data_IF_974879821460
#
_entry.id   IF_974879821460
#
_cell.length_a   1.000
_cell.length_b   1.000
_cell.length_c   1.000
_cell.angle_alpha   90.00
_cell.angle_beta   90.00
_cell.angle_gamma   90.00
#
_symmetry.space_group_name_H-M   'P 1'
#
loop_
_entity.id
_entity.type
_entity.pdbx_description
1 polymer ?
#
# COMPACT_ATOMS: atom_id res chain seq x y z
N UNK A 1 -26.60 -8.68 3.27
CA UNK A 1 -24.58 -9.28 3.75
C UNK A 1 -23.98 -7.90 3.70
N UNK A 2 -23.38 -7.76 4.69
CA UNK A 2 -22.18 -6.42 4.51
C UNK A 2 -21.22 -6.80 4.10
N UNK A 3 -20.64 -6.22 3.07
CA UNK A 3 -19.39 -6.43 2.25
C UNK A 3 -18.33 -7.03 3.12
N UNK A 4 -17.77 -7.97 2.67
CA UNK A 4 -16.59 -8.33 3.04
C UNK A 4 -15.63 -7.63 2.76
N UNK A 5 -14.93 -6.86 3.35
CA UNK A 5 -13.92 -6.16 3.30
C UNK A 5 -12.36 -7.16 2.54
N UNK A 6 -12.12 -7.38 1.51
CA UNK A 6 -11.31 -7.95 1.43
C UNK A 6 -10.04 -7.53 1.06
N UNK A 7 -9.67 -7.47 2.85
CA UNK A 7 -8.40 -6.92 3.38
C UNK A 7 -7.43 -8.44 3.63
N UNK A 8 -6.21 -8.19 3.04
CA UNK A 8 -5.25 -9.45 3.34
C UNK A 8 -5.65 -10.22 4.61
N UNK A 9 -6.13 -11.72 4.31
CA UNK A 9 -6.45 -12.32 5.34
C UNK A 9 -5.28 -12.92 6.12
N UNK A 10 -4.26 -11.98 7.09
CA UNK A 10 -3.91 -12.68 7.80
C UNK A 10 -3.95 -11.98 8.68
N UNK A 11 -3.69 -12.93 10.08
CA UNK A 11 -3.46 -12.63 11.17
C UNK A 11 -2.55 -11.51 11.85
N UNK A 12 -2.46 -10.61 12.58
CA UNK A 12 -1.07 -9.44 12.56
C UNK A 12 -0.03 -10.12 13.15
N UNK A 13 1.21 -10.22 13.04
CA UNK A 13 2.56 -10.06 13.48
C UNK A 13 2.18 -10.88 14.95
N UNK A 14 2.53 -11.53 15.12
CA UNK A 14 2.77 -12.61 16.95
C UNK A 14 3.47 -11.24 17.50
N UNK A 15 3.08 -10.82 18.78
CA UNK A 15 3.65 -10.09 20.23
C UNK A 15 4.76 -11.07 21.12
N UNK A 16 5.64 -10.25 20.78
CA UNK A 16 6.82 -11.08 22.28
C UNK A 16 6.15 -10.77 23.44
N UNK A 17 6.91 -12.06 24.12
CA UNK A 17 5.89 -11.66 25.74
C UNK A 17 5.72 -10.28 26.85
N UNK A 18 5.31 -10.19 27.51
CA UNK A 18 4.66 -9.02 28.00
C UNK A 18 3.49 -8.57 28.22
N UNK A 19 3.16 -7.73 28.77
CA UNK A 19 1.71 -6.94 29.42
C UNK A 19 1.40 -6.05 28.71
N UNK A 20 0.16 -6.24 27.64
CA UNK A 20 -0.85 -5.54 26.54
C UNK A 20 -2.02 -4.83 27.04
N UNK A 21 -2.08 -4.12 26.34
CA UNK A 21 -3.60 -3.47 26.55
C UNK A 21 -4.37 -3.62 25.74
N UNK A 22 -5.32 -4.18 25.04
CA UNK A 22 -6.71 -4.03 24.29
C UNK A 22 -7.35 -2.86 24.52
N UNK A 23 -7.36 -2.29 23.30
CA UNK A 23 -8.30 -1.11 23.58
C UNK A 23 -9.28 -1.78 22.19
N UNK A 24 -11.20 -1.52 22.24
CA UNK A 24 -11.52 -2.16 21.80
C UNK A 24 -12.30 -0.53 21.41
N UNK A 25 -13.00 -0.27 20.40
CA UNK A 25 -13.76 0.93 20.06
C UNK A 25 -14.65 0.40 19.44
N UNK A 26 -16.26 0.84 20.10
CA UNK A 26 -17.73 0.50 18.95
C UNK A 26 -18.31 1.75 19.15
N UNK A 27 -18.68 2.48 17.92
CA UNK A 27 -19.20 3.86 18.18
C UNK A 27 -18.45 4.71 18.96
N UNK A 28 -18.71 5.28 19.90
CA UNK A 28 -18.65 6.34 20.89
C UNK A 28 -17.92 5.34 22.21
N UNK A 29 -17.68 4.30 21.91
CA UNK A 29 -17.98 3.46 23.35
C UNK A 29 -16.19 2.82 23.42
N UNK A 30 -15.34 2.82 24.35
CA UNK A 30 -13.98 2.16 24.30
C UNK A 30 -14.16 1.74 25.74
N UNK A 31 -13.36 0.68 25.52
CA UNK A 31 -13.01 -0.61 26.38
C UNK A 31 -11.74 -0.83 26.40
N UNK A 32 -10.92 -1.05 27.58
CA UNK A 32 -9.72 -1.32 27.92
C UNK A 32 -9.64 -2.33 28.57
N UNK A 33 -8.63 -3.46 28.57
CA UNK A 33 -8.72 -4.59 29.28
C UNK A 33 -7.10 -5.33 29.13
N UNK A 34 -6.34 -5.26 29.99
CA UNK A 34 -4.91 -5.59 29.87
C UNK A 34 -5.07 -7.42 30.05
N UNK A 35 -4.55 -7.39 29.20
CA UNK A 35 -3.53 -9.25 29.24
C UNK A 35 -2.16 -9.80 29.05
N UNK A 36 -1.51 -10.44 29.43
CA UNK A 36 0.22 -11.08 29.56
C UNK A 36 -0.22 -12.00 28.94
N UNK A 37 0.59 -11.85 27.55
CA UNK A 37 1.47 -13.02 27.13
C UNK A 37 2.92 -13.34 27.46
N UNK A 38 2.72 -15.07 27.65
CA UNK A 38 3.36 -15.99 28.51
C UNK A 38 4.61 -16.59 27.74
N UNK A 39 5.43 -16.33 28.06
CA UNK A 39 6.84 -17.66 26.97
C UNK A 39 6.13 -18.72 26.65
N UNK A 40 6.51 -19.24 25.66
CA UNK A 40 6.54 -20.91 25.33
C UNK A 40 7.62 -21.20 26.02
N UNK A 41 7.52 -22.45 26.82
CA UNK A 41 8.91 -22.75 27.82
C UNK A 41 9.73 -23.55 26.65
N UNK A 42 9.17 -24.32 25.88
CA UNK A 42 10.19 -24.76 24.74
C UNK A 42 11.15 -23.92 24.33
N UNK A 43 10.86 -22.92 24.14
CA UNK A 43 11.67 -21.64 23.44
C UNK A 43 12.37 -21.12 24.17
N UNK A 44 13.75 -20.98 24.40
CA UNK A 44 14.68 -20.41 25.43
C UNK A 44 14.45 -18.88 25.92
N UNK A 45 14.20 -18.42 26.72
CA UNK A 45 13.90 -16.66 26.51
C UNK A 45 15.02 -15.72 25.87
N UNK A 46 15.07 -15.32 25.12
CA UNK A 46 15.32 -14.04 24.66
C UNK A 46 14.76 -13.10 24.43
N UNK A 47 14.33 -12.40 25.23
CA UNK A 47 13.10 -11.41 25.23
C UNK A 47 13.55 -10.03 24.31
N UNK A 48 15.02 -9.62 24.23
CA UNK A 48 15.59 -8.32 23.63
C UNK A 48 15.69 -8.75 22.21
N UNK A 49 16.04 -10.10 21.80
CA UNK A 49 15.89 -10.22 20.51
C UNK A 49 14.48 -10.42 19.68
N UNK A 50 13.61 -11.34 20.87
CA UNK A 50 12.31 -10.99 20.42
C UNK A 50 11.50 -9.32 20.11
N UNK A 51 11.75 -9.11 20.76
CA UNK A 51 11.40 -7.40 20.53
C UNK A 51 12.15 -6.79 19.41
N UNK A 52 13.21 -7.09 19.01
CA UNK A 52 14.08 -6.51 18.15
C UNK A 52 13.62 -6.79 16.77
N UNK A 53 13.38 -7.98 16.35
CA UNK A 53 12.41 -8.97 15.38
C UNK A 53 11.07 -8.54 15.22
N UNK A 54 9.83 -8.48 16.05
CA UNK A 54 8.87 -7.97 16.20
C UNK A 54 8.81 -6.46 15.83
N UNK A 55 9.83 -5.80 16.02
CA UNK A 55 10.13 -4.16 15.91
C UNK A 55 10.33 -4.51 14.00
N UNK A 56 11.40 -4.94 13.65
CA UNK A 56 11.55 -5.37 12.28
C UNK A 56 10.24 -5.56 11.25
N UNK A 57 9.44 -6.24 11.94
CA UNK A 57 8.35 -6.90 11.29
C UNK A 57 7.18 -5.83 10.90
N UNK A 58 6.86 -4.82 12.42
CA UNK A 58 6.45 -3.64 12.11
C UNK A 58 6.92 -2.83 11.31
N UNK A 59 7.90 -2.15 10.73
CA UNK A 59 8.80 -1.99 9.85
C UNK A 59 8.65 -2.14 8.56
N UNK A 60 8.49 -3.72 8.07
CA UNK A 60 8.09 -3.80 7.19
C UNK A 60 6.72 -4.08 7.06
N UNK A 61 5.73 -4.19 7.82
CA UNK A 61 4.48 -3.39 8.22
C UNK A 61 4.15 -2.02 7.74
N UNK A 62 4.37 -1.29 7.87
CA UNK A 62 4.74 0.10 7.69
C UNK A 62 4.85 0.25 6.15
N UNK A 63 5.86 -0.56 5.53
CA UNK A 63 6.26 -0.39 4.05
C UNK A 63 5.20 -0.94 3.84
N UNK A 64 4.53 -2.22 3.74
CA UNK A 64 3.38 -2.67 2.88
C UNK A 64 2.15 -1.11 2.83
N UNK A 65 1.70 -0.92 4.28
CA UNK A 65 1.22 -0.13 4.33
C UNK A 65 1.45 1.24 3.43
N UNK A 66 2.50 1.92 3.04
CA UNK A 66 2.84 2.91 2.13
C UNK A 66 2.56 2.03 0.62
N UNK A 67 3.00 0.91 0.37
CA UNK A 67 2.64 0.27 -1.36
C UNK A 67 1.19 0.42 -1.53
N UNK A 68 0.64 -0.11 -0.45
CA UNK A 68 -1.17 0.19 -0.48
C UNK A 68 -1.40 1.39 -0.18
N UNK A 69 -1.31 2.38 -0.07
CA UNK A 69 -1.83 3.48 -0.02
C UNK A 69 -1.43 4.70 -1.46
N UNK A 70 0.20 4.32 -2.25
CA UNK A 70 0.08 4.44 -3.44
C UNK A 70 -0.55 3.92 -4.56
N UNK A 71 -0.62 2.58 -4.19
CA UNK A 71 -1.98 1.81 -5.31
C UNK A 71 -3.28 2.98 -4.75
N UNK A 72 -3.92 2.88 -3.86
CA UNK A 72 -4.88 3.60 -3.17
C UNK A 72 -5.32 4.84 -4.12
N UNK A 73 -4.38 5.36 -3.86
CA UNK A 73 -4.33 6.66 -4.74
C UNK A 73 -4.21 6.88 -6.21
N UNK A 74 -3.49 5.89 -7.01
CA UNK A 74 -3.70 5.28 -8.02
C UNK A 74 -5.01 5.04 -8.37
N UNK A 75 -5.21 4.18 -7.85
CA UNK A 75 -6.78 3.61 -8.38
C UNK A 75 -7.80 5.44 -8.15
N UNK A 76 -8.12 6.09 -7.06
CA UNK A 76 -8.65 7.12 -7.13
C UNK A 76 -8.72 8.11 -8.37
N UNK A 77 -7.24 8.22 -8.65
CA UNK A 77 -7.25 8.89 -9.60
C UNK A 77 -7.67 8.43 -11.67
N UNK A 78 -7.70 6.86 -11.15
CA UNK A 78 -8.07 6.37 -12.63
C UNK A 78 -9.94 6.67 -12.91
N UNK A 79 -10.11 5.69 -11.14
CA UNK A 79 -11.61 6.55 -11.19
C UNK A 79 -12.58 7.70 -11.55
N UNK A 80 -11.32 8.86 -11.25
CA UNK A 80 -11.68 10.34 -11.58
C UNK A 80 -11.41 10.46 -13.11
N UNK A 81 -10.51 9.81 -13.57
CA UNK A 81 -10.34 9.83 -14.85
C UNK A 81 -11.72 9.53 -15.53
N UNK A 82 -12.19 7.85 -14.97
CA UNK A 82 -13.51 7.07 -15.74
C UNK A 82 -14.56 8.45 -15.64
N UNK A 83 -14.63 9.20 -14.25
CA UNK A 83 -15.73 10.00 -14.39
C UNK A 83 -15.95 11.52 -15.17
N UNK A 84 -14.72 11.83 -15.69
CA UNK A 84 -14.01 12.67 -16.69
C UNK A 84 -14.39 12.26 -18.02
N UNK A 85 -14.05 11.01 -18.26
CA UNK A 85 -14.65 10.40 -19.79
C UNK A 85 -15.92 10.30 -19.60
N UNK A 86 -16.52 9.95 -18.91
CA UNK A 86 -18.07 9.30 -18.56
C UNK A 86 -19.07 10.58 -19.74
N UNK A 87 -18.15 11.60 -18.65
CA UNK A 87 -19.54 13.22 -19.26
C UNK A 87 -18.72 13.71 -20.59
N UNK A 88 -17.47 13.64 -20.87
CA UNK A 88 -17.00 14.30 -22.48
C UNK A 88 -17.29 12.76 -23.56
N UNK A 89 -17.46 11.91 -22.99
CA UNK A 89 -18.30 10.92 -24.23
C UNK A 89 -19.18 11.27 -25.55
N UNK A 90 -19.60 11.50 -25.32
CA UNK A 90 -20.51 12.13 -26.85
C UNK A 90 -19.58 13.61 -27.15
N UNK A 91 -19.07 14.45 -26.37
CA UNK A 91 -18.73 15.40 -27.05
C UNK A 91 -17.79 15.06 -28.02
N UNK A 92 -17.48 16.12 -29.12
CA UNK A 92 -16.45 15.81 -30.56
C UNK A 92 -15.85 17.03 -30.23
N UNK A 93 -16.07 18.01 -29.81
CA UNK A 93 -14.88 18.85 -29.34
C UNK A 93 -13.53 18.81 -28.91
N UNK A 94 -12.67 19.93 -29.76
CA UNK A 94 -10.92 19.64 -29.77
C UNK A 94 -10.43 19.51 -28.25
N UNK A 95 -11.52 19.81 -27.12
CA UNK A 95 -11.12 20.10 -26.20
C UNK A 95 -10.96 18.75 -25.76
N UNK A 96 -12.47 17.52 -25.46
CA UNK A 96 -12.62 16.18 -25.57
C UNK A 96 -12.01 15.55 -26.08
N UNK A 97 -11.74 15.61 -27.03
CA UNK A 97 -10.84 14.48 -28.36
C UNK A 97 -8.94 14.80 -27.32
N UNK A 98 -8.76 16.01 -26.96
CA UNK A 98 -7.24 16.11 -26.25
C UNK A 98 -7.91 15.26 -24.92
N UNK A 99 -8.66 15.60 -24.30
CA UNK A 99 -8.70 15.02 -23.12
C UNK A 99 -8.97 13.29 -22.84
N UNK A 100 -9.76 12.89 -24.24
CA UNK A 100 -9.95 11.51 -24.18
C UNK A 100 -8.48 11.16 -24.28
N UNK A 101 -7.37 11.56 -24.87
CA UNK A 101 -6.41 11.08 -25.47
C UNK A 101 -5.09 11.10 -24.51
N UNK A 102 -5.11 12.11 -23.38
CA UNK A 102 -4.31 12.17 -21.96
C UNK A 102 -5.17 11.04 -21.29
N UNK A 103 -6.45 10.69 -21.23
CA UNK A 103 -6.88 9.95 -20.40
C UNK A 103 -6.39 8.90 -20.11
N UNK A 104 -6.35 8.30 -21.92
CA UNK A 104 -5.70 7.09 -22.06
C UNK A 104 -4.34 6.60 -21.93
N UNK A 105 -3.75 7.68 -22.64
CA UNK A 105 -2.33 7.42 -22.07
C UNK A 105 -1.81 7.56 -20.58
N UNK A 106 -2.84 8.30 -19.70
CA UNK A 106 -2.67 8.45 -18.05
C UNK A 106 -2.76 7.27 -17.95
N UNK A 107 -4.20 6.80 -17.92
CA UNK A 107 -4.15 5.24 -16.99
C UNK A 107 -3.16 4.76 -17.65
N UNK A 108 -2.99 4.19 -19.17
CA UNK A 108 -1.68 3.75 -19.48
C UNK A 108 -0.03 3.58 -18.18
N UNK A 109 0.19 4.83 -18.15
CA UNK A 109 1.17 5.04 -16.75
C UNK A 109 0.79 4.45 -15.62
N UNK A 110 -0.10 5.13 -15.13
CA UNK A 110 -0.80 4.72 -13.83
C UNK A 110 -1.03 3.09 -13.85
N UNK A 111 -1.21 2.41 -14.33
CA UNK A 111 -0.90 0.88 -14.61
C UNK A 111 0.53 0.72 -14.32
N UNK A 112 1.29 1.03 -15.38
CA UNK A 112 2.71 0.48 -15.27
C UNK A 112 3.21 0.79 -13.78
N UNK A 113 2.53 2.02 -13.08
CA UNK A 113 3.62 2.42 -11.92
C UNK A 113 2.54 1.26 -10.80
N UNK A 114 1.24 1.25 -11.10
CA UNK A 114 0.72 -0.03 -9.80
C UNK A 114 1.34 -1.25 -9.94
N UNK A 115 1.98 -1.60 -11.18
CA UNK A 115 1.99 -3.23 -11.34
C UNK A 115 3.67 -3.20 -10.61
N UNK A 116 4.60 -1.98 -10.11
CA UNK A 116 5.43 -1.66 -9.62
C UNK A 116 5.20 -2.39 -7.99
N UNK A 117 3.90 -1.97 -7.42
CA UNK A 117 3.39 -2.10 -6.00
C UNK A 117 3.11 -3.73 -5.90
N UNK A 118 2.21 -3.45 -7.16
CA UNK A 118 0.95 -4.86 -6.73
C UNK A 118 0.90 -5.80 -7.71
N UNK A 119 1.40 -7.12 -7.68
CA UNK A 119 0.62 -8.08 -8.76
C UNK A 119 -0.71 -8.17 -9.03
N UNK A 120 -1.10 -7.54 -9.82
CA UNK A 120 -2.66 -7.47 -10.60
C UNK A 120 -2.87 -8.70 -11.07
N UNK A 121 -3.66 -9.41 -10.94
CA UNK A 121 -3.89 -10.86 -11.12
C UNK A 121 -5.36 -10.44 -11.91
N UNK A 122 -5.59 -9.85 -11.88
CA UNK A 122 -7.41 -9.31 -12.33
C UNK A 122 -7.33 -9.97 -13.64
N UNK A 123 -6.54 -9.72 -14.62
CA UNK A 123 -6.68 -9.73 -15.90
C UNK A 123 -5.52 -11.18 -16.52
N UNK A 124 -4.97 -11.92 -15.67
CA UNK A 124 -4.29 -12.85 -16.09
C UNK A 124 -4.86 -13.75 -16.53
N UNK A 125 -4.58 -14.67 -17.67
CA UNK A 125 -4.95 -16.05 -17.97
C UNK A 125 -4.28 -16.91 -17.29
N UNK A 126 -4.54 -17.58 -16.32
CA UNK A 126 -3.85 -18.76 -15.33
C UNK A 126 -3.24 -18.30 -14.02
N UNK A 127 -2.48 -18.80 -13.22
CA UNK A 127 -1.75 -18.18 -12.38
C UNK A 127 -0.16 -17.44 -12.84
N UNK A 128 -0.11 -16.15 -12.67
CA UNK A 128 0.79 -15.50 -12.97
C UNK A 128 1.04 -15.01 -12.09
N UNK A 129 3.15 -14.98 -11.43
CA UNK A 129 3.27 -14.54 -10.48
C UNK A 129 4.35 -13.36 -11.24
N UNK A 130 4.00 -12.05 -9.97
CA UNK A 130 5.35 -11.37 -9.98
C UNK A 130 5.88 -11.33 -9.32
N UNK A 131 7.00 -11.72 -9.05
CA UNK A 131 8.30 -12.31 -7.82
C UNK A 131 9.03 -10.67 -7.44
N UNK A 132 9.18 -9.35 -8.49
CA UNK A 132 9.69 -8.51 -8.36
C UNK A 132 8.53 -7.11 -8.07
N UNK A 133 7.58 -7.58 -7.45
CA UNK A 133 6.46 -6.12 -6.85
C UNK A 133 7.36 -5.88 -5.18
N UNK A 134 6.68 -5.09 -5.13
CA UNK A 134 6.73 -4.51 -4.13
C UNK A 134 6.72 -5.31 -3.16
N UNK A 135 5.38 -4.74 -2.97
CA UNK A 135 4.14 -6.03 -2.01
C UNK A 135 4.27 -7.83 -1.85
N UNK A 136 5.10 -7.77 -3.26
CA UNK A 136 6.01 -9.93 -3.08
C UNK A 136 7.18 -9.72 -2.21
N UNK A 137 7.81 -8.80 -2.79
CA UNK A 137 9.18 -8.43 -1.87
C UNK A 137 9.23 -8.43 -0.21
N UNK A 138 8.12 -7.12 -0.07
CA UNK A 138 8.01 -7.08 1.13
C UNK A 138 7.51 -8.09 2.09
N UNK A 139 6.48 -8.72 1.49
CA UNK A 139 5.54 -9.81 2.24
C UNK A 139 6.26 -10.98 1.85
N UNK A 140 7.39 -11.34 1.19
CA UNK A 140 8.58 -12.69 1.21
C UNK A 140 9.35 -12.10 2.57
N UNK A 141 9.65 -11.22 3.08
CA UNK A 141 10.28 -10.97 4.09
C UNK A 141 9.87 -11.05 5.63
N UNK A 142 8.36 -10.02 5.44
CA UNK A 142 7.37 -9.96 6.37
C UNK A 142 7.17 -11.82 7.24
N UNK A 143 7.30 -12.90 6.00
CA UNK A 143 7.17 -13.73 6.17
C UNK A 143 7.79 -15.39 6.67
N UNK A 144 9.19 -14.38 6.24
CA UNK A 144 10.64 -15.44 6.14
C UNK A 144 10.53 -14.37 8.11
N UNK A 145 10.51 -13.57 8.43
CA UNK A 145 10.89 -13.16 9.61
C UNK A 145 9.59 -14.15 10.45
N UNK A 146 8.46 -13.86 9.98
CA UNK A 146 7.47 -14.72 11.05
C UNK A 146 7.72 -16.43 11.10
N UNK A 147 8.58 -17.25 10.13
CA UNK A 147 8.77 -18.37 10.43
C UNK A 147 9.49 -18.80 11.97
N UNK A 148 10.04 -18.20 12.89
CA UNK A 148 10.87 -18.54 13.80
C UNK A 148 10.92 -17.53 14.85
N UNK A 149 11.20 -17.82 16.05
CA UNK A 149 11.40 -16.84 16.87
C UNK A 149 12.91 -16.21 16.94
N UNK A 150 13.96 -16.72 16.58
CA UNK A 150 15.19 -16.74 16.32
C UNK A 150 15.57 -14.83 15.71
N UNK A 151 16.49 -14.25 16.45
CA UNK A 151 17.08 -13.46 16.49
C UNK A 151 17.31 -13.01 14.10
N UNK A 152 17.17 -11.63 13.78
CA UNK A 152 16.57 -11.43 12.42
C UNK A 152 18.38 -12.25 11.58
N UNK A 153 18.36 -12.87 10.79
CA UNK A 153 19.44 -13.48 10.07
C UNK A 153 20.42 -12.24 8.80
N UNK A 154 21.89 -12.49 8.49
CA UNK A 154 22.30 -11.38 8.18
C UNK A 154 21.20 -11.22 6.52
N UNK A 155 20.92 -12.49 5.92
CA UNK A 155 20.31 -12.91 4.80
C UNK A 155 18.93 -12.22 5.13
N UNK A 156 18.21 -12.15 5.94
CA UNK A 156 16.67 -11.19 5.82
C UNK A 156 16.76 -10.01 6.12
N UNK A 157 17.88 -9.45 7.08
CA UNK A 157 18.25 -8.18 6.61
C UNK A 157 18.83 -7.67 5.39
N UNK A 158 19.54 -8.34 4.31
CA UNK A 158 19.77 -8.22 3.22
C UNK A 158 18.40 -8.18 2.46
N UNK A 159 17.49 -9.13 2.64
CA UNK A 159 16.58 -8.53 1.80
C UNK A 159 15.38 -7.67 2.11
N UNK A 160 15.49 -7.29 2.90
CA UNK A 160 14.59 -6.50 3.95
C UNK A 160 15.13 -4.72 2.64
N UNK A 161 16.61 -4.78 2.86
CA UNK A 161 17.28 -3.81 2.59
C UNK A 161 16.94 -3.70 0.81
N UNK A 162 16.98 -4.98 -0.15
CA UNK A 162 16.35 -5.16 -1.33
C UNK A 162 14.95 -4.95 -1.65
N UNK A 163 13.92 -4.65 -0.64
CA UNK A 163 12.61 -4.50 -0.95
C UNK A 163 12.81 -3.14 -0.28
N UNK A 164 13.34 -2.47 -0.09
CA UNK A 164 12.91 -1.02 0.45
C UNK A 164 13.40 -0.19 -0.44
N UNK A 165 15.06 -0.96 -1.48
CA UNK A 165 15.23 -0.16 -2.50
C UNK A 165 14.35 -0.01 -3.85
N UNK A 166 13.85 -1.44 -3.61
CA UNK A 166 12.52 -1.63 -5.07
C UNK A 166 11.26 -0.77 -4.82
N UNK A 167 10.94 -0.92 -3.16
CA UNK A 167 10.07 0.60 -2.45
C UNK A 167 10.11 2.29 -2.86
N UNK A 168 11.54 2.32 -2.83
CA UNK A 168 12.48 3.83 -3.02
C UNK A 168 11.78 4.20 -4.57
N UNK A 169 12.38 3.26 -5.56
CA UNK A 169 12.17 3.43 -7.18
C UNK A 169 10.83 3.30 -7.55
N UNK A 170 9.87 2.39 -6.79
CA UNK A 170 8.91 3.20 -7.07
C UNK A 170 7.87 3.92 -6.68
N UNK A 171 8.46 3.94 -5.23
CA UNK A 171 7.77 5.70 -4.96
C UNK A 171 8.61 7.07 -6.02
N UNK A 172 9.56 6.77 -6.01
CA UNK A 172 10.29 7.48 -7.03
C UNK A 172 9.68 8.05 -8.65
N UNK A 173 9.05 7.09 -9.03
CA UNK A 173 8.17 7.14 -10.63
C UNK A 173 6.93 7.49 -10.04
N UNK A 174 6.81 7.27 -8.88
CA UNK A 174 5.14 7.28 -9.03
C UNK A 174 4.96 8.74 -8.61
N UNK A 175 6.11 9.49 -7.63
CA UNK A 175 5.61 10.63 -6.95
C UNK A 175 6.53 12.07 -8.85
N UNK A 176 7.06 11.13 -9.11
CA UNK A 176 7.04 12.05 -10.47
C UNK A 176 5.87 11.70 -11.44
N UNK A 177 5.25 11.00 -11.79
CA UNK A 177 4.07 10.91 -12.26
C UNK A 177 2.99 11.39 -11.90
N UNK A 178 2.47 11.46 -10.27
CA UNK A 178 1.52 12.78 -9.60
C UNK A 178 2.06 13.95 -10.05
N UNK A 179 3.36 14.24 -9.87
CA UNK A 179 3.58 15.73 -9.92
C UNK A 179 3.64 16.35 -11.30
N UNK A 180 4.08 15.65 -12.42
CA UNK A 180 3.85 15.68 -13.88
C UNK A 180 3.10 15.69 -14.41
N UNK A 181 2.35 14.52 -14.91
CA UNK A 181 1.16 14.05 -15.77
C UNK A 181 -0.41 13.89 -14.94
N UNK A 182 -0.12 13.36 -13.59
CA UNK A 182 -1.60 14.29 -12.80
C UNK A 182 -1.83 15.00 -12.64
N UNK A 183 -1.25 16.52 -12.28
CA UNK A 183 -1.02 17.54 -12.18
C UNK A 183 -1.19 18.10 -13.19
N UNK A 184 -1.35 17.86 -14.75
CA UNK A 184 -1.24 18.68 -16.06
C UNK A 184 -2.73 17.88 -16.57
N UNK A 185 -3.09 16.73 -15.85
CA UNK A 185 -4.37 16.19 -16.16
C UNK A 185 -4.92 17.21 -15.83
N UNK A 186 -4.99 17.11 -14.55
CA UNK A 186 -5.73 18.09 -13.43
C UNK A 186 -6.34 19.32 -14.17
N UNK A 187 -5.27 19.95 -14.33
CA UNK A 187 -5.44 21.50 -15.02
C UNK A 187 -6.47 21.28 -15.88
N UNK A 188 -5.86 20.50 -16.75
CA UNK A 188 -6.52 20.44 -18.14
C UNK A 188 -8.18 19.99 -17.77
N UNK A 189 -8.54 19.48 -17.09
CA UNK A 189 -10.24 19.02 -16.70
C UNK A 189 -10.32 20.49 -15.93
N UNK A 190 -10.06 21.37 -15.25
CA UNK A 190 -10.26 22.39 -14.53
C UNK A 190 -10.33 23.12 -15.37
N UNK A 191 -9.62 23.19 -16.68
CA UNK A 191 -9.83 24.51 -17.41
C UNK A 191 -11.12 24.28 -18.08
N UNK A 192 -11.58 22.74 -18.53
CA UNK A 192 -12.84 22.38 -19.41
C UNK A 192 -13.84 22.30 -18.13
N UNK A 193 -13.81 22.90 -17.11
CA UNK A 193 -14.47 23.05 -16.36
C UNK A 193 -15.54 21.51 -15.88
N UNK A 194 -14.63 20.59 -15.95
CA UNK A 194 -15.27 18.96 -15.33
C UNK A 194 -15.08 18.75 -14.30
N UNK A 195 -15.57 17.13 -13.55
CA UNK A 195 -15.45 17.48 -12.11
C UNK A 195 -14.25 16.98 -12.15
N UNK A 196 -13.78 17.41 -10.55
CA UNK A 196 -12.79 17.45 -9.79
C UNK A 196 -11.79 16.21 -10.20
N UNK A 197 -10.71 16.65 -10.13
CA UNK A 197 -9.52 15.20 -10.19
C UNK A 197 -8.97 15.58 -8.50
N UNK A 198 -9.63 14.45 -7.72
CA UNK A 198 -8.87 14.10 -6.59
C UNK A 198 -7.12 15.36 -6.17
N UNK A 199 -7.09 16.18 -5.29
CA UNK A 199 -5.66 16.05 -4.97
C UNK A 199 -5.05 14.79 -4.50
N UNK A 200 -3.67 14.99 -5.02
CA UNK A 200 -2.94 13.36 -4.80
C UNK A 200 -1.29 13.82 -4.61
N UNK A 201 -1.28 14.18 -3.03
CA UNK A 201 0.03 14.77 -2.78
C UNK A 201 0.93 13.34 -2.78
N UNK A 202 2.28 13.48 -2.89
CA UNK A 202 3.55 12.55 -3.26
C UNK A 202 3.29 12.01 -2.29
N UNK A 203 4.33 10.46 -1.62
CA UNK A 203 4.17 9.40 -0.65
C UNK A 203 5.74 9.55 -0.51
N UNK A 204 6.32 9.65 0.42
CA UNK A 204 7.56 9.43 1.18
C UNK A 204 7.18 7.91 2.05
N UNK A 205 8.81 7.37 1.81
CA UNK A 205 8.97 6.05 2.64
C UNK A 205 8.77 5.72 4.04
N UNK A 206 8.40 6.76 4.41
CA UNK A 206 8.05 6.34 6.10
C UNK A 206 6.79 7.17 6.77
N UNK A 207 5.82 7.55 5.02
CA UNK A 207 4.22 7.86 5.50
C UNK A 207 3.56 7.04 6.05
N UNK A 208 2.71 7.68 6.95
CA UNK A 208 1.86 6.73 7.98
C UNK A 208 0.54 7.14 7.67
N UNK A 209 -0.78 6.39 7.96
CA UNK A 209 -2.11 6.77 7.74
C UNK A 209 -2.53 7.73 9.35
N UNK A 210 -2.92 8.48 8.23
CA UNK A 210 -3.52 9.61 9.68
C UNK A 210 -4.35 8.74 10.54
N UNK A 211 -4.23 9.04 11.55
CA UNK A 211 -5.24 8.04 12.70
C UNK A 211 -6.83 8.33 12.29
N UNK A 212 -7.34 7.39 12.18
CA UNK A 212 -8.54 7.11 11.83
C UNK A 212 -9.66 7.77 13.48
N UNK A 213 -9.61 9.16 13.10
CA UNK A 213 -10.64 9.46 14.61
C UNK A 213 -11.99 8.45 15.38
#
# INVERSE_FOLDING_TARGET
>A
TPPQGEGFGGGGPEVPQGKYTIRMKLGNHEVFQTVEVLPDPRIPPVPEAQQAKYHLILVVGAKLEVAAEAVNRIQKIRGAIDLVLGQIKDRKDSVALNLKKQSAGLKKTLTGVADQFIDDQSNSQGIVRQPNTVSARLGGVARSLGTSWDPPTPTQLTYLRQAEEILARALKDFNKVFSEEVASYRAAVEQAKLPLVPESDTLAPDWKPKKRE
#
